data_IF_431654490339
#
_entry.id   IF_431654490339
#
_cell.length_a   1.000
_cell.length_b   1.000
_cell.length_c   1.000
_cell.angle_alpha   90.00
_cell.angle_beta   90.00
_cell.angle_gamma   90.00
#
_symmetry.space_group_name_H-M   'P 1'
#
loop_
_entity.id
_entity.type
_entity.pdbx_description
1 polymer ?
#
# COMPACT_ATOMS: atom_id res chain seq x y z
N UNK A 1 -4.36 8.38 24.92
CA UNK A 1 -5.29 7.88 23.93
C UNK A 1 -5.63 9.06 22.64
N UNK A 2 -5.27 8.65 21.32
CA UNK A 2 -5.12 9.18 20.28
C UNK A 2 -6.59 9.90 19.68
N UNK A 3 -6.91 11.36 19.89
CA UNK A 3 -7.70 11.91 19.09
C UNK A 3 -8.18 11.29 17.99
N UNK A 4 -7.62 10.84 17.22
CA UNK A 4 -7.87 10.63 16.43
C UNK A 4 -8.84 9.32 16.18
N UNK A 5 -8.08 8.32 16.96
CA UNK A 5 -8.74 7.28 17.36
C UNK A 5 -10.31 7.06 17.96
N UNK A 6 -10.71 8.31 18.84
CA UNK A 6 -12.00 8.38 19.04
C UNK A 6 -12.51 8.72 18.05
N UNK A 7 -12.12 10.31 17.26
CA UNK A 7 -12.96 10.49 16.14
C UNK A 7 -13.03 9.31 15.07
N UNK A 8 -12.54 8.23 14.80
CA UNK A 8 -12.58 7.16 13.95
C UNK A 8 -13.91 6.19 14.61
N UNK A 9 -13.88 6.03 15.91
CA UNK A 9 -15.12 4.97 16.80
C UNK A 9 -16.57 5.62 16.31
N UNK A 10 -16.30 6.93 16.44
CA UNK A 10 -17.45 7.96 15.47
C UNK A 10 -18.15 7.47 14.25
N UNK A 11 -17.38 7.28 13.57
CA UNK A 11 -17.58 6.88 12.16
C UNK A 11 -16.91 5.12 11.96
N UNK A 12 -17.14 4.23 12.33
CA UNK A 12 -16.73 2.69 12.37
C UNK A 12 -16.56 2.63 10.33
N UNK A 13 -17.35 3.16 9.64
CA UNK A 13 -17.54 2.97 8.36
C UNK A 13 -16.64 3.55 6.93
N UNK A 14 -16.36 5.16 7.88
CA UNK A 14 -15.22 5.82 7.21
C UNK A 14 -13.48 5.52 6.84
N UNK A 15 -13.58 4.51 5.60
CA UNK A 15 -12.38 4.55 5.26
C UNK A 15 -11.03 5.33 5.44
N UNK A 16 -11.57 6.51 4.93
CA UNK A 16 -10.57 7.72 4.90
C UNK A 16 -9.90 8.22 6.22
N UNK A 17 -10.96 7.96 7.53
CA UNK A 17 -10.45 8.29 8.80
C UNK A 17 -9.96 7.31 9.56
N UNK A 18 -9.94 6.06 9.29
CA UNK A 18 -9.66 5.03 9.62
C UNK A 18 -8.25 4.58 9.16
N UNK A 19 -8.13 5.01 7.75
CA UNK A 19 -6.31 5.14 7.48
C UNK A 19 -5.29 5.87 8.10
N UNK A 20 -6.16 7.31 8.20
CA UNK A 20 -5.63 8.40 9.00
C UNK A 20 -4.94 8.26 10.39
N UNK A 21 -6.13 7.26 10.89
CA UNK A 21 -5.84 6.62 12.76
C UNK A 21 -4.39 5.78 12.12
N UNK A 22 -4.22 4.88 11.55
CA UNK A 22 -3.27 3.71 11.34
C UNK A 22 -2.15 4.77 11.05
N UNK A 23 -2.20 5.62 10.21
CA UNK A 23 -0.87 6.01 9.92
C UNK A 23 -0.29 6.90 11.18
N UNK A 24 -1.06 7.36 11.71
CA UNK A 24 -0.88 8.19 12.99
C UNK A 24 -0.06 7.17 13.66
N UNK A 25 -0.75 5.73 13.84
CA UNK A 25 -0.60 4.80 15.17
C UNK A 25 1.38 4.59 14.50
N UNK A 26 1.37 4.29 13.18
CA UNK A 26 2.92 3.98 12.41
C UNK A 26 3.56 5.51 12.98
N UNK A 27 3.60 6.41 12.79
CA UNK A 27 4.00 7.26 12.99
C UNK A 27 4.64 7.58 14.58
N UNK A 28 3.83 7.01 15.34
CA UNK A 28 4.02 6.87 16.95
C UNK A 28 4.41 5.15 16.84
N UNK A 29 5.01 4.43 16.02
CA UNK A 29 5.53 3.07 16.17
C UNK A 29 4.92 2.17 16.83
N UNK A 30 3.85 2.42 16.95
CA UNK A 30 2.48 1.24 17.50
C UNK A 30 1.93 0.40 16.08
N UNK A 31 2.85 -0.39 15.30
CA UNK A 31 2.39 -0.95 14.28
C UNK A 31 2.07 -2.08 14.16
N UNK A 32 1.68 -3.11 15.11
CA UNK A 32 0.75 -3.83 15.80
C UNK A 32 -0.77 -3.12 15.66
N UNK A 33 -0.92 -2.21 16.49
CA UNK A 33 -2.09 -1.34 16.32
C UNK A 33 -2.63 -0.64 14.96
N UNK A 34 -1.52 -0.33 14.58
CA UNK A 34 -2.02 0.25 12.90
C UNK A 34 -2.45 -0.78 11.99
N UNK A 35 -2.36 -2.12 12.14
CA UNK A 35 -2.49 -3.49 11.53
C UNK A 35 -3.57 -3.63 11.94
N UNK A 36 -4.23 -3.59 12.84
CA UNK A 36 -5.16 -3.80 13.43
C UNK A 36 -6.46 -3.10 13.44
N UNK A 37 -6.08 -1.51 12.82
CA UNK A 37 -7.17 -0.53 12.93
C UNK A 37 -7.05 -0.86 10.98
N UNK A 38 -6.49 -1.54 10.42
CA UNK A 38 -6.86 -1.55 8.99
C UNK A 38 -7.01 -2.62 8.72
N UNK A 39 -6.89 -4.30 9.20
CA UNK A 39 -7.65 -4.80 9.04
C UNK A 39 -8.94 -5.43 9.05
N UNK A 40 -9.59 -4.00 9.69
CA UNK A 40 -10.74 -3.57 9.66
C UNK A 40 -11.62 -3.70 8.25
N UNK A 41 -11.03 -3.27 7.42
CA UNK A 41 -11.14 -3.33 5.68
C UNK A 41 -10.43 -4.21 4.67
N UNK A 42 -9.48 -4.88 5.39
CA UNK A 42 -9.08 -6.24 4.54
C UNK A 42 -9.76 -7.76 4.58
N UNK A 43 -9.47 -8.34 3.41
CA UNK A 43 -9.92 -9.49 3.60
C UNK A 43 -10.17 -10.15 4.27
N UNK A 44 -10.30 -11.25 4.97
CA UNK A 44 -10.49 -11.87 6.21
C UNK A 44 -9.84 -13.49 5.74
N UNK A 45 -10.31 -13.67 4.29
CA UNK A 45 -9.94 -14.95 3.81
C UNK A 45 -8.39 -15.07 3.32
N UNK A 46 -7.53 -14.21 3.20
CA UNK A 46 -6.59 -13.91 2.79
C UNK A 46 -5.47 -15.17 4.07
N UNK A 47 -4.55 -16.02 3.51
CA UNK A 47 -3.54 -16.66 4.02
C UNK A 47 -2.35 -15.85 3.84
N UNK A 48 -2.00 -15.06 5.12
CA UNK A 48 -1.22 -14.35 5.48
C UNK A 48 -1.29 -13.18 6.60
N UNK A 49 -2.68 -13.25 6.15
CA UNK A 49 -3.24 -12.18 7.23
C UNK A 49 -3.46 -10.58 6.58
N UNK A 50 -3.94 -9.59 7.16
CA UNK A 50 -4.23 -8.33 6.86
C UNK A 50 -3.05 -7.73 6.11
N UNK A 51 -1.96 -7.95 6.27
CA UNK A 51 -0.36 -7.48 6.22
C UNK A 51 0.02 -8.10 4.25
N UNK A 52 -0.31 -9.00 4.42
CA UNK A 52 -0.65 -9.90 3.01
C UNK A 52 -1.61 -9.54 1.79
N UNK A 53 -2.89 -8.96 2.61
CA UNK A 53 -3.91 -8.21 1.80
C UNK A 53 -3.54 -6.89 1.12
N UNK A 54 -2.47 -6.09 2.31
CA UNK A 54 -2.57 -4.81 1.94
C UNK A 54 -0.77 -4.69 0.93
N UNK A 55 -0.09 -6.16 0.81
CA UNK A 55 0.78 -6.31 -0.53
C UNK A 55 0.17 -6.38 -1.79
N UNK A 56 -0.42 -7.55 -1.52
CA UNK A 56 -1.51 -7.83 -2.83
C UNK A 56 -2.44 -6.53 -3.36
N UNK A 57 -2.83 -5.89 -2.75
CA UNK A 57 -3.54 -4.71 -3.38
C UNK A 57 -2.72 -3.35 -3.53
N UNK A 58 -1.34 -3.57 -2.82
CA UNK A 58 -0.28 -2.88 -3.73
C UNK A 58 -0.17 -1.33 -3.06
N UNK A 59 -0.39 -1.82 -1.71
CA UNK A 59 -0.92 -0.42 -0.39
C UNK A 59 0.41 0.32 -0.20
N UNK A 60 0.97 0.90 -1.31
CA UNK A 60 2.52 2.12 -1.08
C UNK A 60 2.94 2.65 -0.09
N UNK A 61 1.74 3.65 0.65
CA UNK A 61 1.73 4.55 1.81
C UNK A 61 1.28 3.39 2.56
N UNK A 62 1.07 2.36 2.82
CA UNK A 62 1.31 1.64 4.08
C UNK A 62 2.76 0.96 4.39
N UNK A 63 2.93 0.14 3.26
CA UNK A 63 4.34 -0.34 2.88
C UNK A 63 5.46 0.91 3.90
N UNK A 64 5.46 1.72 2.97
CA UNK A 64 6.19 2.72 3.19
C UNK A 64 6.86 3.28 4.57
N UNK A 65 5.49 3.75 4.96
CA UNK A 65 5.49 4.01 6.25
C UNK A 65 5.28 2.99 7.83
N UNK A 66 5.13 1.85 7.44
CA UNK A 66 5.53 0.66 8.47
C UNK A 66 6.81 0.17 8.07
N UNK A 67 7.56 0.24 6.82
CA UNK A 67 9.32 0.46 6.86
C UNK A 67 9.72 1.45 7.50
N UNK A 68 9.26 2.76 7.49
CA UNK A 68 9.53 4.06 7.80
C UNK A 68 9.96 3.50 9.59
N UNK A 69 8.58 3.26 9.93
CA UNK A 69 8.41 2.82 11.72
C UNK A 69 9.49 2.07 11.84
N UNK A 70 9.56 0.63 11.34
CA UNK A 70 10.33 -0.32 11.49
C UNK A 70 12.22 0.54 11.67
N UNK A 71 12.32 1.51 10.69
CA UNK A 71 13.71 1.60 10.44
C UNK A 71 14.22 2.65 11.35
N UNK A 72 13.16 3.64 12.52
CA UNK A 72 13.16 4.77 13.53
C UNK A 72 13.51 3.53 14.66
N UNK A 73 12.63 2.31 14.91
CA UNK A 73 13.28 1.10 16.03
C UNK A 73 14.25 0.52 15.47
N UNK A 74 15.04 1.03 14.80
CA UNK A 74 16.31 0.09 14.59
C UNK A 74 16.24 -1.55 13.85
N UNK A 75 14.96 -1.93 13.29
CA UNK A 75 14.36 -3.08 13.18
C UNK A 75 14.85 -3.11 11.68
N UNK A 76 15.96 -3.32 11.03
CA UNK A 76 16.70 -3.01 10.18
C UNK A 76 15.63 -4.39 9.25
N UNK A 77 15.94 -5.26 9.58
CA UNK A 77 15.57 -6.93 9.04
C UNK A 77 14.18 -6.43 8.13
N UNK A 78 13.20 -6.36 8.91
CA UNK A 78 12.43 -5.80 8.68
C UNK A 78 11.91 -4.68 7.54
N UNK A 79 12.48 -3.72 8.04
CA UNK A 79 12.48 -2.46 7.42
C UNK A 79 12.88 -2.83 6.20
N UNK A 80 13.94 -3.34 6.10
CA UNK A 80 13.96 -3.32 4.48
C UNK A 80 13.42 -4.17 3.86
N UNK A 81 13.36 -5.73 3.98
CA UNK A 81 11.96 -6.05 3.50
C UNK A 81 10.62 -5.46 2.99
N UNK A 82 10.20 -4.56 3.85
CA UNK A 82 9.24 -3.39 3.57
C UNK A 82 9.59 -2.91 2.51
N UNK A 83 10.77 -2.04 2.51
CA UNK A 83 11.25 -1.33 1.07
C UNK A 83 11.77 -2.16 -0.34
N UNK A 84 12.09 -3.61 0.12
CA UNK A 84 12.32 -4.38 -0.99
C UNK A 84 10.82 -4.30 -1.39
N UNK A 85 9.72 -5.07 -0.92
CA UNK A 85 8.85 -4.69 -1.80
C UNK A 85 7.88 -3.76 -2.10
N UNK A 86 8.33 -2.92 -1.99
CA UNK A 86 7.69 -1.24 -2.97
C UNK A 86 8.58 -1.51 -4.15
N UNK A 87 10.27 -1.71 -4.39
CA UNK A 87 10.59 -1.65 -5.50
C UNK A 87 9.59 -3.43 -6.36
N UNK A 88 9.68 -4.40 -5.67
CA UNK A 88 8.85 -5.47 -6.78
C UNK A 88 7.38 -4.98 -7.03
N UNK A 89 6.75 -4.30 -6.22
CA UNK A 89 5.74 -3.43 -6.87
C UNK A 89 6.02 -2.64 -8.43
N UNK A 90 6.45 -2.20 -8.31
CA UNK A 90 7.49 -1.45 -9.48
C UNK A 90 7.68 -1.86 -10.37
N UNK A 91 8.42 -3.11 -9.99
CA UNK A 91 9.07 -3.81 -11.19
C UNK A 91 7.74 -4.55 -12.12
N UNK A 92 6.45 -4.96 -11.32
CA UNK A 92 5.54 -5.68 -11.62
C UNK A 92 4.58 -4.50 -12.24
N UNK A 93 4.81 -3.46 -12.36
CA UNK A 93 3.77 -2.33 -12.54
C UNK A 93 4.45 -1.85 -14.40
N UNK A 94 6.03 -2.40 -14.45
CA UNK A 94 6.84 -2.11 -15.56
C UNK A 94 6.33 -3.30 -16.65
N UNK A 95 6.71 -4.54 -15.67
CA UNK A 95 6.41 -5.77 -16.75
C UNK A 95 4.95 -6.24 -16.99
N UNK A 96 3.22 -5.29 -16.25
CA UNK A 96 2.37 -5.20 -16.54
C UNK A 96 2.40 -4.35 -18.09
N UNK A 97 3.25 -3.68 -18.18
CA UNK A 97 3.32 -2.45 -19.40
C UNK A 97 2.91 -3.59 -20.94
N UNK A 98 4.24 -4.99 -21.07
CA UNK A 98 4.36 -5.51 -22.04
C UNK A 98 2.54 -5.96 -23.18
N UNK A 99 1.84 -6.04 -22.16
CA UNK A 99 0.49 -6.56 -22.60
C UNK A 99 0.03 -5.61 -23.97
N UNK A 100 0.08 -4.32 -23.19
CA UNK A 100 -0.60 -2.97 -23.59
C UNK A 100 0.10 -2.84 -25.19
N UNK A 101 1.28 -3.44 -25.62
CA UNK A 101 2.56 -3.33 -26.62
C UNK A 101 1.09 -3.89 -27.64
N UNK A 102 0.78 -5.11 -27.82
CA UNK A 102 -0.29 -5.79 -28.62
C UNK A 102 -1.73 -5.67 -28.19
N UNK A 103 -2.49 -5.27 -27.12
CA UNK A 103 -3.73 -4.91 -27.20
C UNK A 103 -3.77 -3.49 -27.40
N UNK A 104 -3.41 -2.32 -27.62
CA UNK A 104 -3.78 -0.75 -28.06
C UNK A 104 -3.79 -0.74 -29.17
N UNK A 105 -2.71 -1.23 -29.66
CA UNK A 105 -3.11 -1.24 -31.48
C UNK A 105 -4.38 -1.81 -31.87
N UNK A 106 -4.52 -2.91 -31.14
CA UNK A 106 -5.73 -3.79 -31.54
C UNK A 106 -7.11 -3.46 -31.26
N UNK A 107 -7.21 -2.42 -29.98
CA UNK A 107 -8.34 -1.78 -29.25
C UNK A 107 -8.71 -0.25 -30.21
N UNK A 108 -7.08 0.25 -30.78
CA UNK A 108 -7.67 1.57 -31.05
C UNK A 108 -7.42 2.67 -30.47
N UNK A 109 -6.16 2.23 -29.39
CA UNK A 109 -6.34 3.25 -27.94
C UNK A 109 -4.51 3.73 -28.00
N UNK A 110 -4.56 3.95 -29.19
CA UNK A 110 -3.05 4.77 -29.19
C UNK A 110 -2.31 5.84 -28.72
N UNK A 111 -3.59 6.72 -28.62
CA UNK A 111 -3.17 7.87 -27.59
C UNK A 111 -2.74 7.73 -26.33
N UNK A 112 -3.82 6.49 -25.49
CA UNK A 112 -3.59 6.30 -23.91
C UNK A 112 -2.11 5.36 -23.91
N UNK A 113 -2.18 4.59 -24.66
CA UNK A 113 -1.16 3.73 -24.78
C UNK A 113 0.95 4.84 -25.16
N UNK A 114 0.56 5.68 -26.07
CA UNK A 114 2.01 6.71 -25.71
C UNK A 114 1.56 7.52 -23.88
N UNK A 115 0.96 7.80 -23.83
CA UNK A 115 0.65 8.29 -22.36
C UNK A 115 1.17 7.12 -21.26
N UNK A 116 1.17 5.89 -21.60
CA UNK A 116 1.60 4.87 -20.75
C UNK A 116 3.04 4.45 -20.51
N UNK A 117 3.50 4.43 -22.07
CA UNK A 117 4.87 4.88 -22.23
C UNK A 117 5.85 5.70 -21.45
N UNK A 118 5.54 7.00 -21.70
CA UNK A 118 5.53 7.93 -21.06
C UNK A 118 5.45 8.01 -19.06
N UNK A 119 4.43 7.12 -19.00
CA UNK A 119 4.60 7.00 -17.53
C UNK A 119 5.37 5.98 -16.62
N UNK A 120 5.87 5.45 -17.49
CA UNK A 120 6.53 4.02 -17.11
C UNK A 120 8.36 4.73 -17.42
N UNK A 121 8.57 5.60 -18.33
CA UNK A 121 9.75 6.30 -18.10
C UNK A 121 9.70 7.46 -16.68
N UNK A 122 9.02 7.73 -16.33
CA UNK A 122 9.27 8.61 -15.14
C UNK A 122 9.41 8.58 -13.68
#
# INVERSE_FOLDING_TARGET
MSFLNDARKLDLQDRYINTKCAKYMLRNDCNKEAVNILSLFTKTDIVGGPIEDLIDMQCIWFILEDGKSFLRQKKYNIALKRFETILKIFNIWSDDQFDFHSYSPKKGTIRAYIECLKWEES
#
